data_IF_046710513825
#
_entry.id   IF_046710513825
#
_cell.length_a   1.000
_cell.length_b   1.000
_cell.length_c   1.000
_cell.angle_alpha   90.00
_cell.angle_beta   90.00
_cell.angle_gamma   90.00
#
_symmetry.space_group_name_H-M   'P 1'
#
loop_
_entity.id
_entity.type
_entity.pdbx_description
1 polymer ?
#
# COMPACT_ATOMS: atom_id res chain seq x y z
N UNK A 1 3.36 -0.72 -12.20
CA UNK A 1 4.24 -0.48 -11.38
C UNK A 1 4.30 1.47 -11.29
N UNK A 2 3.89 2.15 -10.31
CA UNK A 2 3.35 3.46 -10.41
C UNK A 2 4.05 4.16 -8.66
N UNK A 3 4.37 5.47 -9.35
CA UNK A 3 4.42 6.29 -8.08
C UNK A 3 3.89 7.26 -7.94
N UNK A 4 3.40 7.35 -6.81
CA UNK A 4 2.16 8.10 -5.81
C UNK A 4 2.40 8.60 -4.67
N UNK A 5 1.55 9.27 -3.98
CA UNK A 5 1.94 10.25 -2.73
C UNK A 5 1.11 9.32 -1.78
N UNK A 6 1.33 9.20 -0.25
CA UNK A 6 1.01 8.98 0.88
C UNK A 6 -0.28 9.90 1.41
N UNK A 7 -1.30 10.09 1.21
CA UNK A 7 -2.54 10.31 2.14
C UNK A 7 -2.75 10.69 3.60
N UNK A 8 -2.71 9.17 3.98
CA UNK A 8 -2.62 9.06 5.17
C UNK A 8 -2.74 7.62 5.24
N UNK A 9 -3.25 7.09 6.43
CA UNK A 9 -3.62 5.42 6.83
C UNK A 9 -4.90 5.30 7.15
N UNK A 10 -5.22 4.11 6.43
CA UNK A 10 -6.71 3.36 6.76
C UNK A 10 -6.94 2.56 7.97
N UNK A 11 -7.95 2.83 9.05
CA UNK A 11 -7.94 2.16 9.64
C UNK A 11 -9.13 1.36 9.55
N UNK A 12 -9.42 -0.12 9.93
CA UNK A 12 -10.14 -1.56 10.24
C UNK A 12 -10.71 -1.64 11.66
N UNK A 13 -11.54 -1.57 11.51
CA UNK A 13 -12.69 -1.65 12.63
C UNK A 13 -12.42 -3.11 12.80
N UNK A 14 -12.31 -4.07 11.58
CA UNK A 14 -12.59 -5.32 11.42
C UNK A 14 -12.01 -5.84 10.19
N UNK A 15 -10.99 -6.96 10.27
CA UNK A 15 -10.32 -7.48 9.08
C UNK A 15 -10.57 -8.63 9.18
N UNK A 16 -9.53 -9.20 7.87
CA UNK A 16 -9.76 -10.34 7.84
C UNK A 16 -9.31 -11.21 8.53
N UNK A 17 -8.95 -12.49 9.28
CA UNK A 17 -7.89 -12.60 10.52
C UNK A 17 -6.53 -13.15 9.72
N UNK A 18 -5.82 -12.55 10.32
CA UNK A 18 -4.05 -12.79 10.32
C UNK A 18 -3.72 -11.19 9.35
N UNK A 19 -4.48 -10.30 8.90
CA UNK A 19 -3.99 -8.96 8.83
C UNK A 19 -3.94 -8.10 9.94
N UNK A 20 -4.28 -8.36 11.21
CA UNK A 20 -3.71 -7.46 12.49
C UNK A 20 -2.88 -6.61 12.48
N UNK A 21 -1.74 -7.32 12.16
CA UNK A 21 -0.10 -6.25 12.27
C UNK A 21 0.17 -5.93 10.80
N UNK A 22 -1.04 -5.65 9.69
CA UNK A 22 -0.69 -5.26 8.14
C UNK A 22 -1.23 -3.98 8.38
N UNK A 23 -0.35 -2.98 7.71
CA UNK A 23 -0.81 -1.55 7.94
C UNK A 23 -1.29 -0.88 6.47
N UNK A 24 -2.05 -0.31 6.01
CA UNK A 24 -2.87 0.41 4.55
C UNK A 24 -3.03 1.26 4.82
N UNK A 25 -2.70 1.86 3.80
CA UNK A 25 -2.67 3.35 3.54
C UNK A 25 -2.84 3.80 1.67
N UNK A 26 -4.10 4.86 1.72
CA UNK A 26 -4.61 5.61 0.82
C UNK A 26 -2.82 6.09 0.01
N UNK A 27 -2.73 5.92 -0.98
CA UNK A 27 -1.69 6.80 -2.02
C UNK A 27 -2.46 7.63 -3.08
N UNK A 28 -2.25 8.39 -3.55
CA UNK A 28 -2.47 8.87 -4.75
C UNK A 28 -1.61 9.26 -5.60
N UNK A 29 -2.11 8.46 -6.95
CA UNK A 29 -1.18 8.08 -8.46
C UNK A 29 -2.00 9.01 -9.10
N UNK A 30 -1.70 10.04 -9.59
CA UNK A 30 -2.00 10.96 -10.49
C UNK A 30 -3.55 11.83 -10.31
N UNK A 31 -4.32 10.77 -11.01
CA UNK A 31 -6.21 11.39 -10.41
C UNK A 31 -6.52 10.05 -9.48
N UNK A 32 -6.10 9.51 -9.85
CA UNK A 32 -6.76 7.72 -9.05
C UNK A 32 -6.11 7.52 -7.11
N UNK A 33 -6.57 7.21 -6.23
CA UNK A 33 -6.98 7.13 -4.82
C UNK A 33 -6.24 5.57 -4.63
N UNK A 34 -5.56 5.12 -4.74
CA UNK A 34 -5.55 3.81 -4.59
C UNK A 34 -5.48 3.17 -3.20
N UNK A 35 -5.92 2.13 -2.12
CA UNK A 35 -5.49 1.91 -1.19
C UNK A 35 -4.35 1.03 -1.06
N UNK A 36 -3.22 0.45 -0.69
CA UNK A 36 -2.00 -0.32 -0.73
C UNK A 36 -1.37 -0.81 0.87
N UNK A 37 -1.08 -2.16 0.36
CA UNK A 37 -0.43 -2.61 2.31
C UNK A 37 0.65 -1.88 1.96
N UNK A 38 1.31 -1.37 3.12
CA UNK A 38 2.42 -0.57 3.54
C UNK A 38 3.58 -1.12 4.69
N UNK A 39 4.73 -1.80 3.70
CA UNK A 39 5.25 -2.81 4.71
C UNK A 39 6.77 -1.49 4.79
N UNK A 40 6.40 -0.89 4.33
CA UNK A 40 7.96 0.33 4.84
C UNK A 40 7.58 1.47 5.63
N UNK A 41 6.22 1.25 6.61
CA UNK A 41 5.91 2.62 7.01
C UNK A 41 5.76 3.83 6.66
N UNK A 42 6.11 4.50 5.13
CA UNK A 42 5.17 5.55 4.75
C UNK A 42 4.30 6.30 5.35
N UNK A 43 4.84 7.93 5.44
CA UNK A 43 4.54 8.75 6.16
C UNK A 43 3.51 9.65 4.91
N UNK A 44 2.37 10.30 5.76
CA UNK A 44 1.80 11.42 4.77
C UNK A 44 2.53 12.57 4.28
N UNK A 45 2.83 12.57 2.97
CA UNK A 45 3.36 13.26 2.31
C UNK A 45 4.41 12.49 1.69
N UNK A 46 4.69 11.47 2.06
CA UNK A 46 5.81 10.80 1.20
C UNK A 46 5.86 10.52 -0.23
N UNK A 47 6.60 10.64 -1.05
CA UNK A 47 6.60 9.94 -2.68
C UNK A 47 6.93 8.07 -2.51
N UNK A 48 5.98 7.26 -2.62
CA UNK A 48 6.16 5.98 -2.89
C UNK A 48 5.89 5.24 -4.55
N UNK A 49 6.83 4.54 -4.23
CA UNK A 49 6.94 3.24 -5.41
C UNK A 49 6.23 2.08 -5.14
N UNK A 50 5.22 2.19 -5.83
CA UNK A 50 4.13 1.19 -5.75
C UNK A 50 3.98 0.15 -6.99
N UNK A 51 3.70 -1.24 -6.59
CA UNK A 51 3.23 -2.07 -7.43
C UNK A 51 1.70 -2.58 -7.49
N UNK A 52 1.66 -3.30 -8.70
CA UNK A 52 0.04 -3.43 -8.66
C UNK A 52 0.48 -5.05 -9.34
N UNK A 53 -1.01 -5.58 -8.91
CA UNK A 53 -1.41 -6.49 -10.14
C UNK A 53 -0.61 -8.14 -9.61
N UNK A 54 0.30 -9.02 -10.32
CA UNK A 54 0.82 -10.07 -10.07
C UNK A 54 2.12 -9.81 -9.47
N UNK A 55 2.33 -8.47 -10.21
CA UNK A 55 4.01 -8.18 -9.21
C UNK A 55 3.59 -7.61 -8.08
N UNK A 56 2.76 -7.59 -7.04
CA UNK A 56 2.10 -7.34 -6.09
C UNK A 56 1.57 -8.50 -5.38
N UNK A 57 1.25 -9.22 -5.66
CA UNK A 57 1.55 -10.71 -5.40
C UNK A 57 2.49 -11.52 -5.13
N UNK A 58 2.95 -11.14 -6.22
CA UNK A 58 4.34 -12.18 -5.82
C UNK A 58 5.28 -11.64 -4.59
N UNK A 59 4.92 -10.56 -4.32
CA UNK A 59 5.77 -9.61 -3.36
C UNK A 59 4.93 -10.07 -1.52
N UNK A 60 3.91 -10.08 -1.68
CA UNK A 60 3.22 -10.43 -0.39
C UNK A 60 2.27 -11.83 -0.58
N UNK A 61 2.69 -12.83 -1.18
CA UNK A 61 1.87 -13.87 -1.34
C UNK A 61 0.60 -14.78 -0.22
N UNK A 62 1.18 -14.28 1.05
CA UNK A 62 0.50 -14.13 2.59
C UNK A 62 -0.99 -13.26 2.52
N UNK A 63 -1.01 -12.12 1.36
CA UNK A 63 -1.87 -11.57 1.56
C UNK A 63 -2.76 -11.01 0.34
N UNK A 64 -4.22 -11.31 0.19
CA UNK A 64 -5.10 -11.36 -0.70
C UNK A 64 -4.86 -9.65 -0.84
N UNK A 65 -3.83 -9.32 -1.52
CA UNK A 65 -3.63 -7.84 -1.99
C UNK A 65 -2.88 -7.84 -3.25
N UNK A 66 -3.34 -6.70 -3.81
CA UNK A 66 -2.54 -6.86 -5.63
C UNK A 66 -1.86 -5.13 -5.59
N UNK A 67 -2.21 -4.34 -4.42
CA UNK A 67 -1.26 -3.21 -4.26
C UNK A 67 -0.50 -3.24 -3.25
N UNK A 68 0.54 -2.90 -3.25
CA UNK A 68 1.85 -3.20 -2.17
C UNK A 68 2.76 -1.83 -2.51
N UNK A 69 3.20 -1.13 -1.18
CA UNK A 69 4.31 -0.10 -1.33
C UNK A 69 5.56 -0.68 -1.61
N UNK A 70 6.28 -0.88 -2.52
CA UNK A 70 8.03 -1.20 -2.64
C UNK A 70 8.70 -0.66 -1.84
N UNK A 71 8.84 1.18 -1.86
CA UNK A 71 9.76 1.97 -1.09
C UNK A 71 9.48 3.18 -0.82
N UNK A 72 10.12 4.24 -0.68
CA UNK A 72 10.20 5.06 -0.56
C UNK A 72 10.82 5.90 -1.48
N UNK A 73 10.10 7.52 -2.69
CA UNK A 73 11.19 7.25 -3.13
C UNK A 73 11.34 8.97 -2.87
N UNK A 74 12.51 9.19 -3.18
CA UNK A 74 13.00 10.72 -3.38
C UNK A 74 12.82 11.18 -3.99
#
# INVERSE_FOLDING_TARGET
MMIGTVIGGVELSRGVPGTEHSRFVQVRCGCALVTALDPVDAQPGERVLVATGDCAMRLCPEFPVDTVILGIAK
#
